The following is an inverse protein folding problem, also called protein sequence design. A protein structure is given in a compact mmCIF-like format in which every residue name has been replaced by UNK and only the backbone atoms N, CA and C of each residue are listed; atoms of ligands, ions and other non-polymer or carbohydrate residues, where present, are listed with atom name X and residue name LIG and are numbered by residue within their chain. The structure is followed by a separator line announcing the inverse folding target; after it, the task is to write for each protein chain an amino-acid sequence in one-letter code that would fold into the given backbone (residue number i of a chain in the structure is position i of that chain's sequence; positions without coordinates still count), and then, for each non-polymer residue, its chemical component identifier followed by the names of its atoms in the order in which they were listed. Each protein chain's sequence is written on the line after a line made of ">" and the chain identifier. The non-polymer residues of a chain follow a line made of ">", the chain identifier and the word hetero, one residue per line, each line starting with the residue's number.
data_IF_566152953965
#
_entry.id   IF_566152953965
#
_cell.length_a   1.000
_cell.length_b   1.000
_cell.length_c   1.000
_cell.angle_alpha   90.00
_cell.angle_beta   90.00
_cell.angle_gamma   90.00
#
_symmetry.space_group_name_H-M   'P 1'
#
loop_
_entity.id
_entity.type
_entity.pdbx_description
1 polymer ?
#
# COMPACT_ATOMS: atom_id res chain seq x y z
N UNK A 1 18.08 13.01 -6.01
CA UNK A 1 16.76 12.50 -6.82
C UNK A 1 16.50 10.97 -6.51
N UNK A 2 17.30 10.06 -6.47
CA UNK A 2 17.24 8.82 -5.39
C UNK A 2 17.14 8.75 -4.48
N UNK A 3 17.53 9.71 -3.81
CA UNK A 3 17.45 10.05 -1.95
C UNK A 3 16.26 10.50 -1.87
N UNK A 4 15.34 11.19 -2.71
CA UNK A 4 13.57 11.45 -2.46
C UNK A 4 12.81 10.41 -2.52
N UNK A 5 13.12 9.54 -3.72
CA UNK A 5 12.33 8.26 -3.33
C UNK A 5 12.78 7.55 -2.30
N UNK A 6 14.09 7.41 -2.06
CA UNK A 6 14.12 6.32 -1.40
C UNK A 6 13.21 6.52 0.32
N UNK A 7 13.29 8.32 0.54
CA UNK A 7 12.59 8.32 1.30
C UNK A 7 11.40 8.47 1.47
N UNK A 8 10.71 8.50 0.69
CA UNK A 8 9.52 8.06 0.21
C UNK A 8 8.73 6.49 0.38
N UNK A 9 9.55 6.02 -0.51
CA UNK A 9 9.50 4.38 -0.46
C UNK A 9 9.82 3.65 0.86
N UNK A 10 10.22 4.50 1.90
CA UNK A 10 10.87 4.12 2.78
C UNK A 10 9.86 3.90 3.83
N UNK A 11 9.15 5.55 4.50
CA UNK A 11 7.98 5.87 4.65
C UNK A 11 6.61 4.86 4.44
N UNK A 12 6.58 4.84 2.80
CA UNK A 12 5.44 3.61 2.42
C UNK A 12 5.52 2.43 3.09
N UNK A 13 6.47 1.98 2.75
CA UNK A 13 6.73 0.09 3.72
C UNK A 13 6.94 0.68 4.96
N UNK A 14 7.61 1.54 5.92
CA UNK A 14 6.78 1.65 7.21
C UNK A 14 5.80 2.28 7.62
N UNK A 15 4.96 1.38 7.89
CA UNK A 15 3.33 1.89 7.95
C UNK A 15 2.79 0.94 8.93
N UNK A 16 1.54 1.96 9.80
CA UNK A 16 1.32 0.81 10.62
C UNK A 16 0.52 -0.54 10.37
N UNK A 17 0.11 -0.38 8.84
CA UNK A 17 -0.34 -1.88 8.22
C UNK A 17 0.53 -2.42 8.17
N UNK A 18 1.82 -2.35 7.58
CA UNK A 18 2.99 -3.38 7.91
C UNK A 18 3.43 -4.02 9.13
N UNK A 19 3.19 -3.24 10.10
CA UNK A 19 3.09 -3.66 11.46
C UNK A 19 2.46 -4.60 12.46
N UNK A 20 1.10 -4.55 11.80
CA UNK A 20 -0.09 -5.40 11.96
C UNK A 20 -0.17 -6.18 11.59
N UNK A 21 0.23 -6.20 10.20
CA UNK A 21 0.35 -7.61 9.62
C UNK A 21 1.30 -8.44 9.86
N UNK A 22 2.48 -7.91 10.50
CA UNK A 22 3.95 -8.55 10.91
C UNK A 22 2.99 -9.14 12.34
N UNK A 23 1.74 -9.19 12.91
CA UNK A 23 1.80 -9.51 14.01
C UNK A 23 0.70 -10.30 14.24
N UNK A 24 -0.12 -10.20 12.84
CA UNK A 24 -1.23 -11.66 12.15
C UNK A 24 -0.37 -12.44 11.85
N UNK A 25 0.54 -12.52 11.29
CA UNK A 25 1.43 -13.67 10.33
C UNK A 25 2.01 -13.96 11.48
N UNK A 26 2.41 -13.54 12.89
CA UNK A 26 3.61 -14.36 14.03
C UNK A 26 2.27 -14.88 14.29
N UNK A 27 1.24 -14.40 15.14
CA UNK A 27 -0.40 -15.36 15.64
C UNK A 27 -0.36 -16.07 14.90
N UNK A 28 -0.64 -15.99 13.54
CA UNK A 28 -0.82 -17.24 12.74
C UNK A 28 0.05 -18.41 12.81
N UNK A 29 1.14 -18.45 13.42
CA UNK A 29 2.24 -19.94 13.50
C UNK A 29 3.70 -19.44 12.94
N UNK A 30 3.63 -18.11 12.37
CA UNK A 30 5.20 -17.83 11.24
C UNK A 30 5.76 -17.36 11.93
N UNK A 31 7.76 -18.28 12.05
CA UNK A 31 8.73 -17.65 13.13
C UNK A 31 9.32 -16.11 12.37
N UNK A 32 10.02 -15.76 13.10
CA UNK A 32 10.73 -13.96 12.96
C UNK A 32 11.08 -14.30 11.52
N UNK A 33 11.91 -15.60 10.80
CA UNK A 33 12.50 -15.20 9.53
C UNK A 33 11.77 -15.28 8.75
N UNK A 34 10.12 -16.30 8.77
CA UNK A 34 9.21 -16.72 7.80
C UNK A 34 8.57 -15.24 7.63
N UNK A 35 8.48 -14.04 9.14
CA UNK A 35 7.33 -13.44 8.71
C UNK A 35 8.23 -12.09 7.58
N UNK A 36 9.58 -11.89 8.31
CA UNK A 36 10.47 -11.10 7.46
C UNK A 36 10.81 -11.57 6.22
N UNK A 37 10.73 -12.71 5.66
CA UNK A 37 11.19 -13.29 4.78
C UNK A 37 9.83 -13.29 3.42
N UNK A 38 9.25 -13.70 3.94
CA UNK A 38 7.77 -13.76 2.90
C UNK A 38 7.23 -11.76 3.11
N UNK A 39 7.74 -11.22 3.87
CA UNK A 39 7.08 -9.90 3.47
C UNK A 39 7.93 -9.26 2.33
N UNK A 40 9.61 -9.50 2.71
CA UNK A 40 10.89 -8.89 1.57
C UNK A 40 10.24 -9.67 0.38
N UNK A 41 9.59 -10.71 0.47
CA UNK A 41 9.82 -11.62 -0.90
C UNK A 41 8.64 -11.16 -1.71
N UNK A 42 7.79 -10.83 -0.99
CA UNK A 42 5.95 -10.11 -1.75
C UNK A 42 7.05 -8.22 -2.04
N UNK A 43 7.27 -8.42 -1.23
CA UNK A 43 7.62 -6.39 -1.34
C UNK A 43 8.77 -6.93 -3.35
N UNK A 44 9.65 -7.74 -3.05
CA UNK A 44 10.44 -7.75 -4.12
C UNK A 44 9.97 -7.91 -5.11
N UNK A 45 8.68 -8.78 -5.07
CA UNK A 45 7.60 -9.42 -6.08
C UNK A 45 6.93 -8.20 -6.75
N UNK A 46 6.38 -7.48 -6.00
CA UNK A 46 5.40 -6.35 -6.29
C UNK A 46 5.79 -5.32 -6.89
N UNK A 47 7.68 -5.12 -5.96
CA UNK A 47 8.14 -3.49 -6.88
C UNK A 47 8.16 -3.69 -8.40
N UNK A 48 8.40 -5.35 -8.87
CA UNK A 48 9.05 -5.12 -10.14
C UNK A 48 7.86 -4.89 -11.14
N UNK A 49 6.10 -5.13 -11.48
CA UNK A 49 5.69 -4.45 -11.87
C UNK A 49 4.91 -3.13 -11.65
N UNK A 50 5.14 -2.60 -10.94
CA UNK A 50 5.40 -1.09 -10.07
C UNK A 50 6.24 -0.16 -10.93
N UNK A 51 7.62 -1.12 -10.72
CA UNK A 51 8.43 -0.11 -11.27
C UNK A 51 9.07 0.30 -12.98
N UNK A 52 8.24 -1.17 -13.43
CA UNK A 52 7.94 -0.93 -14.55
C UNK A 52 7.06 -0.11 -15.34
N UNK A 53 5.38 -0.20 -14.47
CA UNK A 53 4.66 0.80 -14.48
C UNK A 53 5.27 2.69 -14.70
N UNK A 54 5.68 2.56 -13.35
CA UNK A 54 6.48 3.58 -12.65
C UNK A 54 7.18 4.15 -14.03
N UNK A 55 7.75 3.74 -15.15
CA UNK A 55 8.46 4.51 -15.95
C UNK A 55 7.65 5.65 -16.87
N UNK A 56 6.80 5.03 -17.14
CA UNK A 56 5.52 6.61 -17.68
C UNK A 56 5.72 7.46 -17.26
N UNK A 57 5.94 7.56 -15.78
CA UNK A 57 6.05 8.72 -14.80
C UNK A 57 7.30 9.73 -15.37
N UNK A 58 8.33 8.63 -15.56
CA UNK A 58 9.64 8.99 -15.76
C UNK A 58 9.56 9.95 -17.25
N UNK A 59 9.51 8.84 -18.07
CA UNK A 59 9.01 9.00 -19.23
C UNK A 59 8.46 10.17 -19.65
N UNK A 60 7.11 10.22 -19.60
CA UNK A 60 5.80 11.09 -20.23
C UNK A 60 5.41 12.24 -18.86
N UNK A 61 5.89 12.09 -17.86
CA UNK A 61 5.40 13.21 -17.32
C UNK A 61 4.04 12.95 -16.80
N UNK A 62 2.86 11.91 -16.95
CA UNK A 62 1.72 12.11 -16.63
C UNK A 62 1.25 11.27 -15.24
N UNK A 63 0.38 11.49 -14.74
CA UNK A 63 -0.14 11.02 -13.76
C UNK A 63 -0.94 9.48 -14.04
N UNK A 64 -1.08 8.52 -12.85
CA UNK A 64 -1.18 7.43 -13.37
C UNK A 64 -2.75 6.80 -13.71
N UNK A 65 -3.42 7.57 -13.52
CA UNK A 65 -5.09 7.87 -13.88
C UNK A 65 -4.77 7.60 -15.55
N UNK A 66 -4.27 8.91 -15.64
CA UNK A 66 -4.18 9.47 -17.31
C UNK A 66 -2.68 8.38 -17.93
N UNK A 67 -2.69 7.42 -17.35
CA UNK A 67 -1.76 6.34 -18.20
C UNK A 67 -2.69 5.43 -18.22
N UNK A 68 -4.00 5.21 -16.87
CA UNK A 68 -4.69 4.28 -17.85
C UNK A 68 -5.49 4.45 -18.45
N UNK A 69 -5.84 5.62 -18.97
CA UNK A 69 -6.76 6.16 -20.52
C UNK A 69 -6.02 5.24 -21.86
N UNK A 70 -4.39 5.17 -22.25
CA UNK A 70 -3.92 4.13 -23.03
C UNK A 70 -4.63 3.21 -23.13
N UNK A 71 -4.99 2.36 -22.02
CA UNK A 71 -5.31 0.97 -22.27
C UNK A 71 -7.13 0.86 -21.81
N UNK A 72 -7.38 1.77 -20.79
CA UNK A 72 -9.10 1.55 -20.76
C UNK A 72 -9.87 2.72 -21.65
N UNK A 73 -9.26 3.30 -22.12
CA UNK A 73 -9.90 4.96 -22.70
C UNK A 73 -10.18 5.76 -21.58
N UNK A 74 -10.86 7.14 -22.25
CA UNK A 74 -10.67 8.42 -21.27
C UNK A 74 -12.46 7.95 -20.50
N UNK A 75 -12.87 7.62 -20.87
CA UNK A 75 -14.34 7.19 -19.82
C UNK A 75 -13.95 5.59 -18.77
N UNK A 76 -13.43 4.94 -19.62
CA UNK A 76 -12.91 4.11 -18.75
C UNK A 76 -11.66 4.22 -17.29
N UNK A 77 -10.58 5.43 -17.70
CA UNK A 77 -9.60 5.42 -17.04
C UNK A 77 -11.11 5.82 -15.64
N UNK A 78 -11.80 7.27 -16.02
CA UNK A 78 -12.52 8.13 -15.06
C UNK A 78 -14.04 7.25 -14.25
N UNK A 79 -14.02 6.47 -15.23
CA UNK A 79 -15.73 5.86 -14.41
C UNK A 79 -15.29 4.49 -14.11
N UNK A 80 -13.64 3.69 -13.95
CA UNK A 80 -13.71 2.40 -13.67
C UNK A 80 -12.59 2.14 -12.84
N UNK A 81 -11.19 2.96 -13.74
CA UNK A 81 -10.16 2.35 -12.77
C UNK A 81 -10.08 3.72 -11.92
N UNK A 82 -10.44 4.92 -11.75
CA UNK A 82 -10.42 6.00 -10.63
C UNK A 82 -11.27 5.34 -9.63
N UNK A 83 -12.18 5.01 -9.68
CA UNK A 83 -13.83 4.68 -8.71
C UNK A 83 -12.84 3.21 -7.85
N UNK A 84 -12.71 2.58 -8.51
CA UNK A 84 -11.37 1.14 -7.88
C UNK A 84 -10.65 1.95 -6.70
N UNK A 85 -9.53 3.07 -7.85
CA UNK A 85 -8.39 3.61 -6.61
C UNK A 85 -8.58 4.35 -5.72
N UNK A 86 -9.78 5.04 -6.15
CA UNK A 86 -10.82 6.25 -4.82
C UNK A 86 -11.01 5.17 -3.71
N UNK A 87 -12.16 3.87 -3.89
CA UNK A 87 -12.20 3.21 -3.21
C UNK A 87 -11.26 2.60 -2.27
N UNK A 88 -10.16 1.85 -2.91
CA UNK A 88 -8.66 1.49 -2.12
C UNK A 88 -7.85 3.00 -1.40
N UNK A 89 -7.90 4.05 -1.77
CA UNK A 89 -7.43 4.93 -1.20
C UNK A 89 -8.22 5.34 0.35
N UNK A 90 -9.56 5.56 -0.23
CA UNK A 90 -10.22 5.37 1.19
C UNK A 90 -10.15 4.18 2.23
N UNK A 91 -10.14 3.15 1.51
CA UNK A 91 -9.44 1.85 2.52
C UNK A 91 -8.56 1.85 2.97
N UNK A 92 -6.98 2.01 2.27
CA UNK A 92 -6.10 2.47 3.08
C UNK A 92 -6.04 3.25 3.77
N UNK A 93 -6.51 4.42 3.63
CA UNK A 93 -6.50 5.48 4.44
C UNK A 93 -7.10 5.16 6.00
N UNK A 94 -8.33 4.46 6.07
CA UNK A 94 -9.06 3.90 7.08
C UNK A 94 -8.53 2.75 7.60
N UNK A 95 -7.72 1.79 7.17
CA UNK A 95 -7.15 0.70 7.64
C UNK A 95 -6.11 1.14 8.69
N UNK A 96 -5.00 1.83 7.87
CA UNK A 96 -3.99 2.75 8.53
C UNK A 96 -4.14 3.73 9.85
N UNK A 97 -5.29 4.61 9.81
CA UNK A 97 -5.62 5.00 10.93
C UNK A 97 -6.19 4.16 12.29
N UNK A 98 -6.84 3.30 11.77
CA UNK A 98 -7.36 2.14 12.49
C UNK A 98 -6.32 1.16 13.26
N UNK A 99 -5.17 0.80 12.58
CA UNK A 99 -4.04 0.14 13.22
C UNK A 99 -3.32 1.13 13.60
N UNK A 100 -2.76 2.44 13.61
CA UNK A 100 -2.28 3.63 14.33
C UNK A 100 -3.15 3.77 15.43
N UNK A 101 -4.74 3.63 15.86
CA UNK A 101 -5.54 3.84 16.74
C UNK A 101 -4.91 2.84 17.40
N UNK A 102 -5.40 1.71 17.53
CA UNK A 102 -5.06 0.37 17.78
C UNK A 102 -3.46 0.69 19.28
N UNK A 103 -2.70 1.12 18.50
CA UNK A 103 -1.62 1.38 18.85
C UNK A 103 -1.33 3.00 20.02
N UNK A 104 -2.35 4.10 20.03
CA UNK A 104 -3.23 5.20 20.69
C UNK A 104 -3.66 4.32 21.83
N UNK A 105 -4.43 3.40 21.91
CA UNK A 105 -5.78 2.78 22.77
C UNK A 105 -4.56 2.00 23.69
N UNK A 106 -3.55 1.25 23.07
CA UNK A 106 -2.52 0.12 23.87
C UNK A 106 -1.66 1.27 24.98
N UNK A 107 -1.31 2.29 24.33
CA UNK A 107 -0.86 3.43 25.46
C UNK A 107 -1.81 4.09 26.02
N UNK A 108 -3.05 4.60 26.53
CA UNK A 108 -3.68 5.29 27.14
C UNK A 108 -4.26 3.94 28.03
N UNK A 109 -4.42 2.93 27.42
CA UNK A 109 -4.89 1.84 28.52
C UNK A 109 -3.99 1.04 29.47
N UNK A 110 -3.08 0.62 28.80
CA UNK A 110 -1.92 0.34 29.40
C UNK A 110 -0.99 0.98 30.60
N UNK A 111 -0.43 2.51 30.19
CA UNK A 111 0.09 3.39 30.36
C UNK A 111 -0.36 4.23 31.64
N UNK A 112 -1.78 4.68 31.04
CA UNK A 112 -2.62 5.49 31.71
C UNK A 112 -4.23 5.39 32.57
N UNK A 113 -4.28 4.12 32.29
CA UNK A 113 -5.79 3.35 32.65
C UNK A 113 -6.70 4.25 32.04
N UNK A 114 -6.90 4.52 31.14
CA UNK A 114 -7.94 5.44 30.09
C UNK A 114 -8.15 4.37 29.38
N UNK A 115 -9.59 4.25 29.21
CA UNK A 115 -10.32 3.34 28.07
C UNK A 115 -11.21 3.99 27.37
N UNK A 116 -10.97 4.36 26.12
CA UNK A 116 -11.52 5.11 24.95
C UNK A 116 -11.79 3.90 24.00
N UNK A 117 -13.14 4.18 23.34
CA UNK A 117 -13.57 3.43 22.35
C UNK A 117 -12.79 3.87 21.16
N UNK A 118 -12.37 2.91 20.77
CA UNK A 118 -11.24 2.92 19.15
C UNK A 118 -11.77 3.49 18.30
N UNK A 119 -12.93 3.27 18.22
CA UNK A 119 -13.96 4.32 16.58
C UNK A 119 -13.92 6.09 17.39
N UNK A 120 -13.31 6.51 18.47
CA UNK A 120 -13.52 7.86 19.10
C UNK A 120 -11.99 8.32 18.58
N UNK A 121 -10.86 7.56 19.12
CA UNK A 121 -9.56 7.53 18.90
C UNK A 121 -9.21 7.98 17.07
N UNK A 122 -9.72 6.84 16.02
CA UNK A 122 -9.48 6.82 15.10
C UNK A 122 -10.61 8.35 14.38
N UNK A 123 -11.67 8.54 14.67
CA UNK A 123 -12.06 9.80 14.10
C UNK A 123 -11.37 10.91 14.89
N UNK A 124 -10.69 10.85 15.64
CA UNK A 124 -10.13 12.72 15.45
C UNK A 124 -8.40 12.40 15.45
N UNK A 125 -8.00 11.33 15.20
CA UNK A 125 -7.10 11.20 14.65
C UNK A 125 -6.80 11.13 13.17
N UNK A 126 -8.14 10.59 12.47
CA UNK A 126 -8.30 10.90 10.54
C UNK A 126 -8.61 12.11 10.74
N UNK A 127 -8.95 12.90 11.59
CA UNK A 127 -9.03 14.50 11.16
C UNK A 127 -8.18 15.09 11.18
N UNK A 128 -7.16 14.71 12.09
CA UNK A 128 -5.63 15.70 12.26
C UNK A 128 -4.98 15.18 11.21
N UNK A 129 -5.39 13.78 10.56
CA UNK A 129 -4.48 13.15 9.56
C UNK A 129 -4.48 14.31 8.11
N UNK A 130 -5.99 14.44 8.09
CA UNK A 130 -6.66 14.83 6.87
C UNK A 130 -6.66 16.21 6.64
N UNK A 131 -6.79 17.07 7.85
CA UNK A 131 -6.15 18.18 7.53
C UNK A 131 -5.07 18.63 7.07
N UNK A 132 -4.03 18.09 7.26
CA UNK A 132 -2.65 18.25 6.78
C UNK A 132 -2.27 17.33 5.35
N UNK A 133 -3.07 16.51 4.60
CA UNK A 133 -3.11 16.42 3.42
C UNK A 133 -3.14 17.10 2.28
N UNK A 134 -4.46 18.10 2.61
CA UNK A 134 -4.57 19.11 1.98
C UNK A 134 -3.68 20.28 1.46
N UNK A 135 -2.33 20.39 1.93
CA UNK A 135 -1.04 21.05 1.42
C UNK A 135 -0.87 20.37 0.19
N UNK A 136 -0.53 19.27 0.19
CA UNK A 136 0.00 18.80 -0.79
C UNK A 136 1.33 17.62 -1.05
N UNK A 137 1.64 17.81 -2.49
CA UNK A 137 3.12 17.01 -2.42
C UNK A 137 4.23 17.14 -2.08
N UNK A 138 4.56 18.72 -2.10
CA UNK A 138 5.24 19.17 -1.40
C UNK A 138 5.47 18.77 0.09
N UNK A 139 4.64 19.21 0.78
CA UNK A 139 4.45 18.68 2.38
C UNK A 139 4.86 17.32 2.87
N UNK A 140 4.63 16.44 1.25
CA UNK A 140 4.93 14.57 1.60
C UNK A 140 6.56 14.56 1.12
N UNK A 141 6.81 15.38 0.38
CA UNK A 141 8.34 15.36 0.43
C UNK A 141 9.50 15.60 1.27
N UNK A 142 9.18 16.83 1.84
CA UNK A 142 9.52 17.15 3.65
C UNK A 142 9.06 16.28 4.37
N UNK A 143 7.55 15.84 4.64
CA UNK A 143 7.58 15.04 5.98
C UNK A 143 8.23 13.71 5.72
N UNK A 144 8.39 13.01 4.16
CA UNK A 144 9.16 11.92 4.30
C UNK A 144 10.58 11.62 4.48
N UNK A 145 11.46 13.15 4.30
CA UNK A 145 12.60 13.47 4.46
C UNK A 145 13.20 13.58 6.03
N UNK A 146 12.28 14.06 6.66
CA UNK A 146 12.28 14.23 8.07
C UNK A 146 11.74 12.72 9.08
N UNK A 147 10.78 12.10 8.32
CA UNK A 147 10.10 10.82 9.15
C UNK A 147 11.26 9.51 9.04
N UNK A 148 11.54 9.31 8.19
CA UNK A 148 12.27 7.94 7.82
C UNK A 148 13.74 7.96 8.63
N UNK A 149 14.31 9.12 8.79
CA UNK A 149 15.70 8.65 9.66
C UNK A 149 14.84 9.03 10.98
N UNK A 150 13.91 9.15 11.49
CA UNK A 150 13.41 9.64 13.05
C UNK A 150 12.79 8.36 13.65
N UNK A 151 11.72 7.90 12.47
CA UNK A 151 11.44 6.08 12.52
C UNK A 151 12.79 5.13 12.78
N UNK A 152 13.56 5.34 11.76
CA UNK A 152 14.60 4.18 12.09
C UNK A 152 15.42 4.40 13.28
N UNK A 153 15.77 5.79 13.85
CA UNK A 153 15.91 5.85 15.09
C UNK A 153 15.14 5.23 16.52
N UNK A 154 14.35 5.73 16.26
CA UNK A 154 13.04 5.29 17.25
C UNK A 154 12.55 3.40 17.27
N UNK A 155 12.60 3.09 16.37
CA UNK A 155 12.35 1.43 16.04
C UNK A 155 14.14 1.08 16.93
N UNK A 156 14.96 1.41 16.27
CA UNK A 156 16.09 0.85 16.95
C UNK A 156 16.03 1.20 18.80
N UNK A 157 15.63 1.89 18.85
CA UNK A 157 15.24 2.46 20.45
C UNK A 157 14.46 1.51 21.43
N UNK A 158 13.17 1.43 20.42
CA UNK A 158 11.96 0.70 20.61
C UNK A 158 12.21 -0.91 21.21
N UNK A 159 13.03 -1.30 20.10
CA UNK A 159 13.33 -2.98 20.00
C UNK A 159 14.87 -3.09 21.29
N UNK A 160 14.90 -1.65 21.07
CA UNK A 160 16.55 -1.84 22.38
C UNK A 160 15.98 -1.95 23.73
N UNK A 161 14.52 -0.85 24.20
CA UNK A 161 13.90 -1.34 25.35
C UNK A 161 12.84 -2.56 25.53
N UNK A 162 12.38 -3.50 24.53
CA UNK A 162 11.77 -4.71 24.38
C UNK A 162 12.89 -5.54 24.87
N UNK A 163 13.85 -5.34 24.58
CA UNK A 163 15.17 -6.52 24.72
C UNK A 163 15.32 -6.39 26.13
N UNK A 164 15.78 -4.99 26.65
CA UNK A 164 16.00 -4.66 28.08
C UNK A 164 15.02 -4.93 29.38
N UNK A 165 13.58 -4.77 28.87
CA UNK A 165 12.74 -4.56 29.92
C UNK A 165 12.03 -5.66 29.93
N UNK A 166 11.35 -6.43 28.74
CA UNK A 166 10.65 -7.41 28.40
C UNK A 166 11.33 -9.04 29.04
N UNK A 167 12.48 -9.40 30.08
CA UNK A 167 12.87 -10.42 30.86
C UNK A 167 13.80 -11.51 29.50
N UNK A 168 13.91 -12.54 29.76
CA UNK A 168 14.00 -13.74 29.64
C UNK A 168 13.53 -14.17 27.93
N UNK A 169 12.17 -13.82 28.25
CA UNK A 169 11.46 -14.43 26.97
C UNK A 169 11.53 -13.24 25.79
N UNK A 170 11.88 -11.98 26.37
CA UNK A 170 12.26 -10.59 24.46
C UNK A 170 13.98 -11.08 24.20
N UNK A 171 14.93 -11.74 24.84
CA UNK A 171 15.84 -11.97 24.41
C UNK A 171 16.02 -12.20 22.65
N UNK A 172 16.79 -11.87 22.33
CA UNK A 172 17.13 -12.09 20.77
C UNK A 172 16.82 -14.02 20.23
N UNK A 173 17.85 -14.09 21.20
CA UNK A 173 17.74 -15.76 20.96
C UNK A 173 16.31 -16.92 21.02
N UNK A 174 15.60 -16.38 22.08
CA UNK A 174 14.59 -17.15 22.50
C UNK A 174 13.38 -16.81 21.16
N UNK A 175 13.15 -15.02 20.79
CA UNK A 175 12.40 -14.42 20.09
C UNK A 175 12.36 -15.18 18.54
N UNK A 176 13.76 -15.42 17.60
CA UNK A 176 14.01 -16.09 16.78
C UNK A 176 14.02 -17.36 17.01
N UNK A 177 14.04 -17.97 17.54
CA UNK A 177 14.13 -19.84 17.60
C UNK A 177 12.71 -19.96 18.60
N UNK A 178 11.64 -19.17 18.93
CA UNK A 178 10.33 -19.34 19.58
C UNK A 178 9.59 -20.48 19.18
N UNK A 179 9.49 -21.15 20.23
CA UNK A 179 8.69 -22.89 19.96
C UNK A 179 7.25 -22.87 19.49
N UNK A 180 7.19 -23.51 18.60
CA UNK A 180 6.13 -23.41 18.30
C UNK A 180 5.78 -22.89 16.67
N UNK A 181 6.75 -21.82 16.56
CA UNK A 181 6.27 -21.17 15.38
C UNK A 181 8.09 -21.70 14.36
N UNK A 182 7.25 -21.52 12.94
CA UNK A 182 7.51 -22.25 12.21
C UNK A 182 7.50 -21.53 10.48
N UNK A 183 8.24 -22.26 9.02
CA UNK A 183 7.87 -22.10 8.13
C UNK A 183 6.96 -23.06 7.71
N UNK A 184 5.63 -22.20 7.12
CA UNK A 184 4.45 -23.40 6.67
C UNK A 184 4.27 -22.72 5.37
N UNK A 185 4.12 -23.61 4.61
CA UNK A 185 4.42 -23.34 2.84
C UNK A 185 2.39 -22.93 2.97
N UNK A 186 1.45 -23.70 3.58
CA UNK A 186 0.00 -23.07 3.27
C UNK A 186 0.30 -21.50 3.33
N UNK A 187 0.23 -20.99 5.06
CA UNK A 187 0.35 -20.01 5.51
C UNK A 187 1.16 -18.70 4.70
N UNK A 188 1.80 -19.59 4.28
CA UNK A 188 3.34 -18.44 3.33
C UNK A 188 2.61 -18.41 1.96
N UNK A 189 2.10 -18.90 1.23
CA UNK A 189 0.85 -18.77 -0.14
C UNK A 189 -0.07 -17.54 0.18
N UNK A 190 -0.36 -18.14 1.54
CA UNK A 190 -2.12 -17.01 1.69
C UNK A 190 -1.46 -15.67 2.08
N UNK A 191 -0.26 -15.65 2.71
CA UNK A 191 0.00 -14.13 3.27
C UNK A 191 0.95 -13.71 1.85
N UNK A 192 1.74 -14.58 0.71
CA UNK A 192 2.25 -13.87 -0.40
C UNK A 192 1.19 -13.22 -1.56
N UNK A 193 -0.05 -14.38 -1.65
CA UNK A 193 -0.84 -13.54 -2.35
C UNK A 193 -1.62 -12.20 -1.49
N UNK A 194 -2.02 -12.31 -0.19
CA UNK A 194 -2.72 -11.03 0.45
C UNK A 194 -1.59 -9.45 0.27
N UNK A 195 -0.36 -10.04 0.63
CA UNK A 195 0.86 -8.74 0.15
C UNK A 195 0.80 -8.48 -1.25
N UNK A 196 0.86 -9.43 -2.08
CA UNK A 196 1.09 -9.11 -3.71
C UNK A 196 -0.21 -8.57 -3.95
N UNK A 197 -1.19 -8.73 -2.96
CA UNK A 197 -2.86 -8.12 -3.88
C UNK A 197 -2.13 -7.02 -3.48
N UNK A 198 -1.91 -6.63 -2.30
CA UNK A 198 -1.67 -4.88 -1.67
C UNK A 198 -1.19 -4.12 -2.79
N UNK A 199 -0.45 -4.61 -3.31
CA UNK A 199 0.87 -3.85 -4.84
C UNK A 199 -0.20 -3.49 -5.44
N UNK A 200 -0.96 -4.76 -5.96
CA UNK A 200 -2.02 -4.05 -7.22
C UNK A 200 -3.08 -3.19 -7.24
N UNK A 201 -3.11 -2.84 -5.94
CA UNK A 201 -4.04 -0.98 -5.93
C UNK A 201 -3.04 -0.13 -6.10
N UNK A 202 -1.92 -0.07 -6.22
CA UNK A 202 -1.15 1.34 -6.56
C UNK A 202 -0.41 1.05 -7.79
N UNK A 203 -0.67 0.13 -8.42
CA UNK A 203 -0.24 -0.14 -10.04
C UNK A 203 -0.74 0.93 -10.78
N UNK A 204 -1.94 1.38 -10.56
CA UNK A 204 -2.79 2.56 -11.04
C UNK A 204 -2.25 4.17 -10.78
N UNK A 205 -1.71 4.06 -9.87
CA UNK A 205 -0.73 5.27 -9.14
C UNK A 205 0.56 5.73 -9.36
N UNK A 206 1.16 4.09 -10.11
CA UNK A 206 2.87 3.80 -10.39
C UNK A 206 3.73 5.13 -10.54
N UNK A 207 3.13 5.98 -11.76
CA UNK A 207 3.69 7.12 -12.16
C UNK A 207 3.14 8.83 -11.22
N UNK A 208 2.27 8.49 -10.53
CA UNK A 208 2.32 9.89 -9.32
C UNK A 208 3.10 10.33 -8.87
N UNK A 209 4.25 9.84 -8.20
CA UNK A 209 5.40 9.85 -7.37
C UNK A 209 6.46 9.92 -8.76
N UNK A 210 6.54 9.47 -9.86
CA UNK A 210 8.03 9.28 -10.23
C UNK A 210 7.70 10.36 -11.48
N UNK A 211 6.51 11.08 -12.09
CA UNK A 211 6.46 11.76 -12.70
C UNK A 211 7.25 13.19 -12.90
N UNK A 212 7.82 13.72 -11.49
CA UNK A 212 9.15 14.58 -11.12
C UNK A 212 10.27 14.00 -11.63
N UNK A 213 10.20 12.84 -11.76
CA UNK A 213 11.81 11.86 -11.63
C UNK A 213 12.47 11.70 -12.99
N UNK A 214 13.48 12.34 -13.19
CA UNK A 214 14.18 12.38 -14.58
C UNK A 214 15.47 11.70 -14.53
N UNK A 215 15.11 10.08 -14.38
CA UNK A 215 16.08 8.96 -14.31
C UNK A 215 15.41 7.32 -14.22
N UNK A 216 15.83 6.63 -15.01
CA UNK A 216 14.98 5.78 -14.73
C UNK A 216 16.06 4.94 -13.44
N UNK A 217 16.97 4.91 -13.51
CA UNK A 217 18.49 4.60 -12.54
C UNK A 217 17.72 4.87 -10.81
N UNK A 218 17.61 6.54 -11.13
CA UNK A 218 17.33 6.90 -9.83
C UNK A 218 15.72 6.42 -9.46
N UNK A 219 14.93 6.03 -10.49
CA UNK A 219 13.70 5.62 -9.74
C UNK A 219 13.70 4.27 -9.38
N UNK A 220 14.50 3.42 -9.85
CA UNK A 220 15.01 1.81 -9.66
C UNK A 220 15.51 1.71 -8.32
N UNK A 221 16.72 2.36 -8.29
CA UNK A 221 17.80 2.86 -6.94
C UNK A 221 17.11 3.16 -5.56
N UNK A 222 16.83 3.96 -5.99
CA UNK A 222 15.94 4.52 -4.92
C UNK A 222 14.42 4.17 -4.20
N UNK A 223 13.18 3.51 -5.40
CA UNK A 223 12.31 2.92 -4.78
C UNK A 223 12.64 1.62 -4.51
N UNK A 224 13.22 0.93 -5.22
CA UNK A 224 13.80 -0.73 -4.24
C UNK A 224 13.98 -0.63 -2.95
N UNK A 225 15.53 0.16 -3.10
CA UNK A 225 16.34 0.25 -2.07
C UNK A 225 15.35 0.40 -0.76
N UNK A 226 14.63 1.97 -0.71
CA UNK A 226 13.73 2.18 0.15
C UNK A 226 12.21 1.27 0.28
N UNK A 227 11.95 0.73 -0.50
CA UNK A 227 10.98 -0.40 0.18
C UNK A 227 11.11 -1.39 0.69
N UNK A 228 12.77 -2.19 0.34
CA UNK A 228 13.18 -3.21 0.89
C UNK A 228 13.72 -3.01 2.13
N UNK A 229 14.22 -1.83 2.39
CA UNK A 229 14.72 -1.23 3.97
C UNK A 229 13.53 -1.33 4.72
N UNK A 230 12.67 -0.25 4.43
CA UNK A 230 11.40 -0.47 4.97
C UNK A 230 10.88 -1.47 5.47
N UNK A 231 10.48 -2.28 4.51
CA UNK A 231 9.74 -3.55 4.80
C UNK A 231 10.59 -4.58 5.73
N UNK A 232 12.17 -4.79 5.79
CA UNK A 232 13.39 -5.14 6.84
C UNK A 232 12.58 -4.38 8.54
N UNK A 233 12.54 -2.91 8.44
CA UNK A 233 12.44 -2.66 9.43
C UNK A 233 10.85 -2.46 10.31
N UNK A 234 9.87 -2.27 9.53
CA UNK A 234 8.65 -2.46 9.54
C UNK A 234 7.99 -4.09 10.08
N UNK A 235 9.03 -4.51 9.55
CA UNK A 235 8.59 -6.31 9.58
C UNK A 235 9.18 -7.02 10.62
N UNK A 236 10.90 -6.50 10.86
CA UNK A 236 11.07 -6.79 12.13
C UNK A 236 10.83 -6.31 13.38
N UNK A 237 10.57 -4.93 13.42
CA UNK A 237 9.92 -4.56 14.87
C UNK A 237 8.74 -4.99 15.33
N UNK A 238 7.27 -5.09 13.94
CA UNK A 238 6.41 -5.58 14.09
C UNK A 238 6.57 -7.36 14.85
N UNK A 239 7.52 -8.19 14.08
CA UNK A 239 7.28 -9.64 14.24
C UNK A 239 7.95 -9.96 16.11
N UNK A 240 9.06 -9.01 15.81
CA UNK A 240 9.91 -9.22 16.78
C UNK A 240 8.72 -8.55 18.49
N UNK A 241 8.35 -7.61 17.87
CA UNK A 241 7.72 -7.03 19.79
C UNK A 241 6.73 -7.88 19.94
N UNK A 242 5.38 -8.36 19.11
CA UNK A 242 4.48 -9.20 19.27
C UNK A 242 4.93 -10.93 19.69
N UNK A 243 6.06 -11.64 19.15
CA UNK A 243 6.32 -12.61 19.73
C UNK A 243 7.15 -12.45 21.21
N UNK A 244 8.32 -11.37 21.33
CA UNK A 244 8.53 -11.20 23.13
C UNK A 244 7.84 -10.57 23.49
N UNK A 245 6.11 -10.05 23.38
CA UNK A 245 4.80 -9.98 23.79
C UNK A 245 4.01 -11.04 24.09
N UNK A 246 5.09 -12.77 23.66
CA UNK A 246 3.89 -13.67 24.06
C UNK A 246 2.92 -14.07 23.22
N UNK A 247 3.38 -13.30 21.78
CA UNK A 247 1.67 -13.59 20.99
C UNK A 247 0.18 -13.03 21.39
N UNK A 248 0.25 -12.09 22.34
CA UNK A 248 -1.02 -11.85 23.15
C UNK A 248 -1.92 -10.71 22.22
N UNK A 249 -1.18 -9.82 21.80
CA UNK A 249 -1.82 -8.95 20.57
C UNK A 249 -1.05 -8.81 19.01
N UNK A 250 -1.90 -8.45 18.13
CA UNK A 250 -1.14 -8.11 16.92
C UNK A 250 -0.54 -6.98 16.73
N UNK A 251 -0.79 -6.20 17.70
CA UNK A 251 -0.24 -3.97 17.65
C UNK A 251 1.06 -4.54 18.44
N UNK A 252 2.45 -4.22 17.73
CA UNK A 252 3.80 -4.24 18.45
C UNK A 252 3.72 -3.47 19.49
N UNK A 253 2.90 -2.51 19.49
CA UNK A 253 3.02 -1.20 20.83
C UNK A 253 2.61 -1.67 21.90
N UNK A 254 1.26 -2.70 21.92
CA UNK A 254 1.03 -3.01 23.09
C UNK A 254 2.16 -3.70 23.75
N UNK A 255 3.39 -4.60 23.39
CA UNK A 255 4.06 -5.09 24.24
C UNK A 255 4.96 -3.71 24.91
N UNK A 256 5.25 -2.99 24.08
CA UNK A 256 5.85 -2.03 24.67
C UNK A 256 5.32 -0.86 25.58
N UNK A 257 4.12 -0.99 25.49
CA UNK A 257 3.18 -0.31 26.22
C UNK A 257 2.94 -1.11 27.96
N UNK A 258 3.25 -2.48 28.01
CA UNK A 258 3.00 -3.10 29.21
C UNK A 258 4.22 -3.72 29.89
N UNK A 259 5.34 -2.71 29.59
CA UNK A 259 6.40 -2.80 29.94
C UNK A 259 6.95 -1.81 30.97
N UNK A 260 6.05 -0.78 31.27
CA UNK A 260 5.90 0.08 31.70
C UNK A 260 7.14 1.20 31.73
N UNK A 261 6.67 1.72 30.05
CA UNK A 261 7.43 2.60 29.56
C UNK A 261 7.90 3.66 30.10
N UNK A 262 9.08 4.34 30.70
CA UNK A 262 9.10 5.36 31.03
C UNK A 262 8.86 6.79 29.93
N UNK A 263 8.68 7.98 30.61
CA UNK A 263 8.43 9.33 29.60
C UNK A 263 9.10 9.17 28.32
N UNK A 264 10.67 9.16 28.41
CA UNK A 264 11.24 8.89 26.84
C UNK A 264 10.44 7.99 25.92
N UNK A 265 10.24 7.01 26.17
CA UNK A 265 9.65 5.87 25.28
C UNK A 265 8.31 6.24 24.99
N UNK A 266 7.67 6.55 25.87
CA UNK A 266 5.72 6.93 25.36
C UNK A 266 6.10 8.08 24.61
N UNK A 267 7.07 8.69 24.86
CA UNK A 267 7.27 10.50 23.24
C UNK A 267 7.49 9.82 22.37
N UNK A 268 8.59 8.43 22.59
CA UNK A 268 9.33 8.24 20.84
C UNK A 268 8.09 7.62 20.25
N UNK A 269 7.24 6.58 21.52
CA UNK A 269 6.28 5.70 20.74
C UNK A 269 5.41 6.71 20.00
N UNK A 270 5.10 8.02 20.93
CA UNK A 270 3.81 8.91 20.17
C UNK A 270 4.13 9.06 19.12
N UNK A 271 5.34 9.96 18.91
CA UNK A 271 6.09 10.42 17.95
C UNK A 271 5.84 9.11 16.52
N UNK A 272 6.33 8.13 16.75
CA UNK A 272 6.34 7.01 15.87
C UNK A 272 5.03 6.70 15.05
N UNK A 273 4.21 6.78 16.20
CA UNK A 273 3.12 6.57 15.70
C UNK A 273 2.41 7.51 14.59
N UNK A 274 2.32 8.74 15.06
CA UNK A 274 2.10 10.06 14.42
C UNK A 274 2.31 9.85 13.19
N UNK A 275 4.02 9.74 13.02
CA UNK A 275 4.87 9.58 12.07
C UNK A 275 4.68 8.98 10.92
N UNK A 276 4.58 7.73 11.31
CA UNK A 276 3.78 6.85 10.41
C UNK A 276 2.55 6.56 9.73
N UNK A 277 1.65 6.93 10.72
CA UNK A 277 0.24 7.13 10.07
C UNK A 277 -0.03 8.25 9.34
N UNK A 278 0.68 9.67 9.50
CA UNK A 278 1.07 10.98 9.10
C UNK A 278 1.28 10.29 7.77
N UNK A 279 2.68 10.12 7.53
CA UNK A 279 3.24 9.94 5.91
C UNK A 279 2.48 8.98 5.27
N UNK A 280 2.06 7.75 5.20
CA UNK A 280 1.11 7.13 4.82
C UNK A 280 0.02 7.52 4.09
N UNK A 281 -0.87 8.13 5.17
CA UNK A 281 -2.36 8.97 4.62
C UNK A 281 -2.14 10.00 4.10
N UNK A 282 -0.72 10.89 4.40
CA UNK A 282 -0.98 11.64 2.96
C UNK A 282 -1.07 11.25 1.90
N UNK A 283 -0.34 10.46 1.13
CA UNK A 283 -0.14 9.34 0.06
C UNK A 283 -1.46 9.03 -0.33
N UNK A 284 -2.23 8.22 0.42
CA UNK A 284 -3.75 7.73 0.70
C UNK A 284 -4.37 8.90 -0.23
N UNK A 285 -4.42 9.98 0.67
CA UNK A 285 -5.78 11.29 0.74
C UNK A 285 -4.86 11.89 -0.99
N UNK A 286 -4.01 11.61 -1.25
CA UNK A 286 -3.25 12.21 -2.29
C UNK A 286 -3.64 11.83 -3.31
N UNK A 287 -3.54 10.26 -3.84
CA UNK A 287 -3.90 9.61 -4.72
C UNK A 287 -5.62 9.23 -4.74
N UNK A 288 -6.15 9.05 -3.66
CA UNK A 288 -7.88 9.25 -3.75
C UNK A 288 -8.10 10.72 -4.57
N UNK A 289 -7.65 11.65 -3.95
CA UNK A 289 -7.74 13.20 -4.74
C UNK A 289 -7.80 13.15 -5.78
N UNK A 290 -6.55 12.93 -6.21
CA UNK A 290 -6.41 12.74 -8.19
C UNK A 290 -7.30 11.88 -8.54
N UNK A 291 -7.69 10.63 -7.90
CA UNK A 291 -8.66 10.00 -8.85
C UNK A 291 -10.18 10.69 -8.92
N UNK A 292 -10.73 11.69 -7.82
CA UNK A 292 -11.90 12.16 -7.59
C UNK A 292 -11.81 13.79 -8.26
N UNK A 293 -10.34 14.21 -8.75
CA UNK A 293 -10.50 14.89 -9.76
C UNK A 293 -10.44 14.46 -11.28
N UNK A 294 -10.26 13.19 -11.64
CA UNK A 294 -10.07 12.61 -12.72
C UNK A 294 -11.63 12.19 -13.13
N UNK A 295 -12.23 12.04 -12.29
CA UNK A 295 -14.03 12.07 -12.11
C UNK A 295 -14.72 13.03 -12.43
N UNK A 296 -14.27 13.99 -11.80
CA UNK A 296 -14.88 15.01 -11.84
C UNK A 296 -14.13 16.41 -11.70
N UNK A 297 -13.45 16.82 -13.33
CA UNK A 297 -12.76 17.97 -13.73
C UNK A 297 -13.01 19.10 -12.79
N UNK A 298 -13.91 19.41 -12.83
CA UNK A 298 -14.44 20.94 -12.07
C UNK A 298 -13.60 21.00 -10.66
N UNK A 299 -13.54 20.06 -9.83
CA UNK A 299 -13.46 20.09 -8.48
C UNK A 299 -11.97 19.74 -8.29
N UNK A 300 -11.62 21.10 -7.42
CA UNK A 300 -10.11 21.63 -7.92
C UNK A 300 -9.41 20.27 -6.44
N UNK A 301 -8.31 19.60 -6.66
CA UNK A 301 -7.89 18.84 -5.44
C UNK A 301 -8.06 18.90 -4.26
N UNK A 302 -7.98 20.58 -3.42
CA UNK A 302 -8.24 20.74 -1.94
C UNK A 302 -9.63 20.09 -1.41
N UNK A 303 -10.25 20.27 -2.28
CA UNK A 303 -11.62 19.84 -2.22
C UNK A 303 -12.10 18.66 -2.35
N UNK A 304 -11.36 18.29 -3.59
CA UNK A 304 -11.77 16.39 -3.61
C UNK A 304 -10.83 15.96 -2.46
N UNK A 305 -9.25 15.70 -1.93
CA UNK A 305 -8.93 15.38 -0.88
C UNK A 305 -10.03 15.66 0.49
N UNK A 306 -10.32 16.37 0.48
CA UNK A 306 -11.41 17.14 1.87
C UNK A 306 -12.45 16.35 1.94
N UNK A 307 -13.26 15.68 0.49
CA UNK A 307 -14.31 15.10 0.52
C UNK A 307 -13.75 13.29 0.97
N UNK A 308 -12.45 12.90 0.29
CA UNK A 308 -12.34 11.83 0.56
C UNK A 308 -11.61 11.83 1.93
N UNK A 309 -11.12 12.41 2.47
CA UNK A 309 -10.47 12.45 3.97
C UNK A 309 -11.99 12.41 5.29
N UNK A 310 -13.08 12.80 4.67
CA UNK A 310 -13.91 12.73 5.45
C UNK A 310 -14.56 11.03 5.39
N UNK A 311 -14.97 10.91 4.25
CA UNK A 311 -15.57 9.49 3.69
C UNK A 311 -13.86 8.64 4.74
N UNK A 312 -13.48 8.57 4.07
CA UNK A 312 -12.02 7.51 4.84
C UNK A 312 -12.20 7.77 6.56
N UNK A 313 -12.21 8.79 7.06
CA UNK A 313 -12.24 9.16 8.52
C UNK A 313 -13.57 8.44 8.99
N UNK A 314 -14.52 8.34 8.74
CA UNK A 314 -16.06 7.47 8.80
C UNK A 314 -15.22 6.37 8.51
N UNK A 315 -15.22 5.51 7.99
CA UNK A 315 -14.54 4.19 7.58
C UNK A 315 -14.02 4.21 8.65
N UNK A 316 -12.94 4.73 9.17
CA UNK A 316 -11.90 4.19 9.95
C UNK A 316 -12.65 3.97 11.17
N UNK A 317 -13.79 4.16 11.28
CA UNK A 317 -14.49 3.87 12.99
C UNK A 317 -14.77 2.25 13.04
N UNK A 318 -14.87 1.85 11.61
CA UNK A 318 -15.21 0.57 11.75
C UNK A 318 -14.01 -0.69 12.09
N UNK A 319 -14.46 -1.56 13.18
CA UNK A 319 -13.51 -2.49 14.06
C UNK A 319 -13.07 -3.74 12.68
N UNK A 320 -13.71 -3.93 11.81
CA UNK A 320 -13.96 -4.96 11.40
C UNK A 320 -12.63 -5.03 10.05
N UNK A 321 -12.26 -3.89 9.83
CA UNK A 321 -11.29 -3.35 8.72
C UNK A 321 -10.07 -3.99 9.44
N UNK A 322 -9.81 -4.05 10.42
CA UNK A 322 -8.43 -4.86 11.26
C UNK A 322 -8.74 -6.27 11.05
N UNK A 323 -9.58 -6.86 11.63
CA UNK A 323 -9.84 -8.31 11.82
C UNK A 323 -10.03 -8.76 10.09
N UNK A 324 -10.98 -8.13 9.01
CA UNK A 324 -10.84 -8.70 7.59
C UNK A 324 -10.03 -8.55 7.01
N UNK A 325 -8.55 -8.00 7.39
CA UNK A 325 -8.10 -7.70 6.43
C UNK A 325 -7.25 -8.25 5.14
N UNK A 326 -7.33 -10.03 5.53
CA UNK A 326 -6.91 -11.15 4.57
C UNK A 326 -8.17 -11.35 3.58
N UNK A 327 -9.03 -10.91 3.88
CA UNK A 327 -10.06 -11.48 3.38
C UNK A 327 -10.39 -10.29 1.62
N UNK A 328 -10.11 -9.25 2.79
CA UNK A 328 -10.24 -7.79 1.99
C UNK A 328 -9.39 -7.71 1.14
N UNK A 329 -7.95 -7.90 1.29
CA UNK A 329 -7.15 -8.18 0.60
C UNK A 329 -6.84 -8.92 -1.09
N UNK A 330 -7.46 -10.20 -0.68
CA UNK A 330 -7.86 -11.19 -1.33
C UNK A 330 -9.54 -11.00 -2.43
N UNK A 331 -9.83 -10.22 -2.05
CA UNK A 331 -11.15 -9.28 -2.74
C UNK A 331 -11.06 -8.23 -3.62
N UNK A 332 -9.78 -7.57 -3.31
CA UNK A 332 -9.41 -6.14 -3.69
C UNK A 332 -8.34 -6.79 -4.63
N UNK A 333 -7.19 -7.98 -4.33
CA UNK A 333 -6.90 -8.43 -5.37
C UNK A 333 -7.08 -9.20 -6.30
N UNK A 334 -8.27 -9.81 -6.68
CA UNK A 334 -8.85 -10.12 -7.70
C UNK A 334 -9.46 -9.15 -8.60
N UNK A 335 -10.25 -7.53 -8.00
CA UNK A 335 -10.29 -6.65 -8.52
C UNK A 335 -9.21 -5.83 -9.64
N UNK A 336 -7.91 -5.83 -9.06
CA UNK A 336 -7.17 -4.81 -9.54
C UNK A 336 -5.97 -6.34 -10.41
N UNK A 337 -5.40 -7.05 -10.08
CA UNK A 337 -5.05 -7.94 -11.09
C UNK A 337 -5.20 -7.74 -12.42
N UNK A 338 -6.20 -7.83 -12.78
CA UNK A 338 -6.44 -7.58 -14.12
C UNK A 338 -6.32 -6.40 -14.81
N UNK A 339 -6.46 -5.36 -13.95
CA UNK A 339 -5.82 -4.00 -14.29
C UNK A 339 -4.52 -4.23 -14.38
N UNK A 340 -3.52 -4.00 -13.00
CA UNK A 340 -2.21 -4.76 -12.87
C UNK A 340 -1.65 -5.37 -14.59
N UNK A 341 -2.07 -6.67 -14.88
CA UNK A 341 -1.58 -7.22 -16.01
C UNK A 341 -1.81 -6.86 -17.50
N UNK A 342 -2.62 -5.78 -17.84
CA UNK A 342 -3.67 -5.06 -18.94
C UNK A 342 -2.27 -4.08 -18.76
N UNK A 343 -2.27 -3.41 -17.87
CA UNK A 343 -1.01 -2.32 -18.02
C UNK A 343 0.08 -2.93 -18.57
N UNK A 344 0.69 -3.58 -17.89
CA UNK A 344 1.77 -4.44 -17.94
C UNK A 344 1.57 -5.16 -19.59
N UNK A 345 0.80 -5.77 -20.00
CA UNK A 345 0.51 -6.04 -21.40
C UNK A 345 0.75 -4.41 -22.22
N UNK A 346 0.30 -3.18 -22.15
CA UNK A 346 0.28 -2.05 -22.88
C UNK A 346 1.78 -1.82 -22.77
N UNK A 347 2.69 -1.93 -21.45
CA UNK A 347 3.96 -1.31 -21.48
C UNK A 347 4.44 -2.48 -21.99
N UNK A 348 4.56 -3.64 -22.26
CA UNK A 348 5.43 -4.68 -23.12
C UNK A 348 5.04 -4.22 -24.79
N UNK A 349 4.35 -4.01 -25.27
CA UNK A 349 3.62 -3.75 -26.34
C UNK A 349 3.95 -2.30 -27.01
N UNK A 350 3.38 -1.39 -25.96
CA UNK A 350 2.97 0.12 -26.37
C UNK A 350 3.77 0.96 -26.11
N UNK A 351 4.63 1.21 -25.35
CA UNK A 351 5.42 1.58 -23.74
C UNK A 351 5.90 3.33 -24.51
N UNK A 352 6.52 2.54 -25.94
CA UNK A 352 7.47 3.27 -26.66
C UNK A 352 6.62 4.17 -27.56
N UNK A 353 5.34 4.40 -27.73
CA UNK A 353 4.27 4.84 -28.64
C UNK A 353 3.14 6.07 -27.90
N UNK A 354 3.76 6.22 -27.23
CA UNK A 354 2.31 7.10 -26.77
C UNK A 354 1.82 8.23 -26.77
N UNK A 355 0.65 8.65 -27.45
CA UNK A 355 0.60 10.36 -27.74
C UNK A 355 -0.22 11.24 -26.47
N UNK A 356 0.79 11.74 -26.23
CA UNK A 356 0.25 12.30 -24.67
C UNK A 356 -0.82 13.13 -24.57
N UNK A 357 -0.89 13.80 -26.00
CA UNK A 357 -2.42 15.03 -26.65
C UNK A 357 -3.55 14.15 -26.41
N UNK A 358 -3.87 13.40 -27.40
CA UNK A 358 -4.68 11.85 -27.54
C UNK A 358 -5.23 11.57 -26.25
N UNK A 359 -4.43 11.79 -25.22
CA UNK A 359 -5.31 10.68 -23.82
C UNK A 359 -6.06 11.66 -23.26
N UNK A 360 -6.10 12.89 -23.55
CA UNK A 360 -7.26 13.92 -23.64
C UNK A 360 -7.91 14.50 -24.76
N UNK A 361 -7.82 14.04 -25.74
CA UNK A 361 -8.75 14.28 -26.44
C UNK A 361 -9.96 13.09 -27.17
N UNK A 362 -10.77 13.65 -26.66
CA UNK A 362 -12.32 13.22 -27.30
C UNK A 362 -12.60 12.25 -28.57
N UNK A 363 -11.35 12.96 -29.39
CA UNK A 363 -11.44 12.71 -31.00
C UNK A 363 -10.33 11.72 -30.90
N UNK A 364 -9.24 11.90 -30.16
CA UNK A 364 -8.33 11.17 -30.16
C UNK A 364 -8.36 9.23 -30.42
N UNK A 365 -7.17 9.06 -30.62
CA UNK A 365 -6.78 6.87 -30.84
C UNK A 365 -7.06 6.57 -29.38
N UNK A 366 -7.01 7.30 -27.74
CA UNK A 366 -7.58 6.67 -27.27
C UNK A 366 -8.96 6.82 -26.11
N UNK A 367 -9.84 7.04 -27.34
CA UNK A 367 -11.39 7.37 -26.71
C UNK A 367 -11.93 6.70 -27.43
N UNK A 368 -11.03 5.36 -28.45
CA UNK A 368 -11.84 4.05 -28.70
C UNK A 368 -13.70 4.08 -28.74
N UNK A 369 -14.33 3.14 -27.99
CA UNK A 369 -15.64 3.02 -28.68
C UNK A 369 -16.17 3.88 -27.42
N UNK A 370 -16.86 5.14 -27.79
CA UNK A 370 -17.59 6.20 -26.79
C UNK A 370 -16.60 6.35 -25.80
N UNK A 371 -15.32 6.97 -25.59
CA UNK A 371 -14.25 6.86 -24.43
C UNK A 371 -13.63 5.07 -23.56
N UNK A 372 -14.84 4.12 -24.06
CA UNK A 372 -14.32 2.94 -22.92
C UNK A 372 -13.63 2.18 -24.13
N UNK A 373 -12.60 1.25 -23.44
CA UNK A 373 -11.78 -0.18 -24.13
C UNK A 373 -12.86 -0.97 -24.09
N UNK A 374 -13.46 -1.58 -24.62
CA UNK A 374 -14.93 -2.63 -24.40
C UNK A 374 -14.00 -3.99 -23.44
N UNK A 375 -12.87 -4.49 -24.59
CA UNK A 375 -12.06 -5.19 -24.28
C UNK A 375 -11.60 -5.53 -22.59
N UNK A 376 -10.80 -4.30 -22.93
CA UNK A 376 -9.97 -4.16 -21.17
C UNK A 376 -11.46 -3.74 -19.99
N UNK A 377 -12.16 -2.68 -19.91
CA UNK A 377 -13.20 -2.60 -19.03
C UNK A 377 -13.88 -3.77 -18.72
N UNK A 378 -14.21 -5.38 -19.99
CA UNK A 378 -15.43 -6.52 -19.83
C UNK A 378 -14.19 -7.32 -18.47
N UNK A 379 -13.03 -7.26 -19.13
CA UNK A 379 -11.72 -8.02 -18.55
C UNK A 379 -11.98 -7.93 -16.95
N UNK A 380 -11.83 -6.67 -16.65
CA UNK A 380 -12.42 -6.63 -14.43
C UNK A 380 -13.12 -7.52 -14.07
N UNK A 381 -14.51 -6.82 -14.33
CA UNK A 381 -15.36 -7.93 -14.01
C UNK A 381 -15.34 -9.39 -14.34
N UNK A 382 -15.14 -10.12 -15.92
CA UNK A 382 -14.88 -11.59 -16.07
C UNK A 382 -13.65 -12.04 -15.12
N UNK A 383 -12.51 -11.26 -15.08
CA UNK A 383 -11.55 -12.04 -14.30
C UNK A 383 -12.06 -12.11 -12.63
N UNK A 384 -12.65 -11.21 -12.29
CA UNK A 384 -13.00 -11.24 -10.88
C UNK A 384 -13.75 -11.73 -10.99
N UNK A 385 -14.90 -12.44 -11.50
CA UNK A 385 -15.67 -13.20 -11.16
C UNK A 385 -14.96 -15.11 -11.54
N UNK A 386 -14.01 -14.75 -12.55
CA UNK A 386 -12.78 -16.27 -12.39
C UNK A 386 -12.23 -16.09 -11.11
N UNK A 387 -11.87 -15.29 -10.52
CA UNK A 387 -10.97 -15.14 -9.30
C UNK A 387 -11.75 -16.22 -7.93
N UNK A 388 -12.90 -16.09 -8.05
CA UNK A 388 -13.72 -17.36 -6.87
C UNK A 388 -13.55 -18.52 -7.52
N UNK A 389 -12.98 -19.07 -8.42
CA UNK A 389 -12.87 -20.67 -8.93
C UNK A 389 -11.76 -21.04 -8.55
N UNK A 390 -10.38 -19.95 -8.43
CA UNK A 390 -9.01 -20.20 -8.17
C UNK A 390 -8.70 -20.58 -6.45
N UNK A 391 -8.36 -21.79 -6.64
CA UNK A 391 -7.78 -22.06 -5.05
C UNK A 391 -6.93 -21.60 -4.59
N UNK A 392 -6.70 -20.80 -3.01
CA UNK A 392 -5.93 -20.00 -2.82
C UNK A 392 -4.69 -20.51 -2.91
N UNK A 393 -4.31 -21.25 -2.81
CA UNK A 393 -2.94 -22.15 -2.95
C UNK A 393 -2.40 -21.85 -4.03
N UNK A 394 -2.97 -21.62 -5.34
CA UNK A 394 -2.50 -20.99 -6.68
C UNK A 394 -2.45 -19.47 -6.87
N UNK A 395 -2.28 -18.54 -5.80
CA UNK A 395 -1.90 -17.09 -5.84
C UNK A 395 -3.38 -16.97 -6.83
N UNK A 396 -4.08 -16.55 -6.32
CA UNK A 396 -5.42 -16.08 -7.46
C UNK A 396 -5.17 -14.48 -8.25
N UNK A 397 -4.45 -13.88 -7.23
CA UNK A 397 -4.23 -12.52 -7.72
C UNK A 397 -3.04 -12.26 -8.90
N UNK A 398 -2.34 -13.43 -8.71
CA UNK A 398 -0.91 -12.95 -9.47
C UNK A 398 -1.17 -14.02 -10.88
N UNK A 399 -2.05 -15.33 -10.47
CA UNK A 399 -2.67 -16.01 -11.57
C UNK A 399 -3.84 -14.88 -12.45
N UNK A 400 -4.53 -14.40 -11.76
CA UNK A 400 -5.14 -13.40 -12.50
C UNK A 400 -4.69 -12.38 -13.47
N UNK A 401 -3.68 -11.82 -12.95
CA UNK A 401 -2.61 -10.78 -13.04
C UNK A 401 -1.60 -11.17 -14.73
N UNK A 402 -0.93 -12.47 -14.64
CA UNK A 402 -0.77 -13.24 -15.48
C UNK A 402 -1.53 -13.51 -16.72
N UNK A 403 -3.20 -13.92 -16.56
CA UNK A 403 -3.64 -14.43 -17.43
C UNK A 403 -4.21 -13.27 -18.04
N UNK A 404 -4.70 -12.17 -17.48
CA UNK A 404 -4.67 -10.57 -17.76
C UNK A 404 -3.30 -10.38 -19.06
N UNK A 405 -2.57 -10.62 -18.43
CA UNK A 405 -1.29 -9.58 -19.08
C UNK A 405 -1.32 -10.74 -20.44
N UNK A 406 -1.48 -11.84 -20.34
CA UNK A 406 -1.43 -13.09 -21.54
C UNK A 406 -2.84 -12.28 -22.64
N UNK A 407 -3.73 -12.43 -22.11
CA UNK A 407 -5.16 -12.31 -22.97
C UNK A 407 -4.92 -10.61 -23.66
N UNK A 408 -4.84 -9.70 -22.92
CA UNK A 408 -4.15 -8.39 -23.07
C UNK A 408 -2.93 -8.33 -24.43
N UNK A 409 -1.83 -8.76 -24.16
CA UNK A 409 -0.93 -8.90 -25.20
C UNK A 409 -1.28 -9.40 -26.85
N UNK A 410 -2.17 -10.79 -26.82
CA UNK A 410 -2.43 -11.62 -27.91
C UNK A 410 -3.72 -10.18 -28.37
N UNK A 411 -5.23 -9.83 -27.50
CA UNK A 411 -5.35 -8.64 -28.33
C UNK A 411 -5.22 -7.66 -29.00
N UNK A 412 -3.57 -6.15 -28.11
CA UNK A 412 -2.83 -5.49 -28.87
C UNK A 412 -2.31 -6.17 -29.58
N UNK A 413 -1.44 -7.20 -29.73
CA UNK A 413 -1.15 -7.83 -31.29
C UNK A 413 -1.70 -7.60 -32.00
N UNK A 414 -3.04 -8.42 -32.34
CA UNK A 414 -4.17 -8.89 -33.27
C UNK A 414 -4.50 -7.44 -33.83
N UNK A 415 -4.57 -6.30 -32.68
CA UNK A 415 -4.91 -5.27 -33.36
C UNK A 415 -3.68 -4.30 -34.07
N UNK A 416 -2.75 -4.52 -33.53
CA UNK A 416 -1.45 -3.76 -34.49
C UNK A 416 -1.08 -4.53 -35.53
N UNK A 417 -1.24 -5.58 -36.06
CA UNK A 417 -1.46 -6.13 -37.20
C UNK A 417 -2.29 -5.98 -38.29
N UNK A 418 -3.59 -5.19 -37.86
CA UNK A 418 -4.69 -5.05 -38.35
C UNK A 418 -4.83 -3.61 -38.93
N UNK A 419 -3.85 -2.87 -38.69
CA UNK A 419 -3.57 -1.60 -38.71
C UNK A 419 -2.19 -1.28 -39.86
N UNK A 420 -1.51 -2.17 -40.46
CA UNK A 420 -0.83 -2.34 -40.93
C UNK A 420 -1.33 -2.92 -42.18
N UNK A 421 -1.44 -2.04 -43.48
CA UNK A 421 -1.78 -2.57 -44.79
C UNK A 421 -0.61 -3.45 -45.49
#
# INVERSE_FOLDING_TARGET
>A
MSFGLFNIYSNFFINPGTLVTSGFMAMAGLSFFSVVGIQLLSTLLGMIPFLLLSLAGVKYGIPGQVVCRVVFGIRGSRWITSILRLLCSIYWFAFQTAAGSLAIEAILRNCFEIVIPIWSISLVFALFQGAVAVVGYDSLKWLSGVAFPAKLVIFAVLIGFVMTEGGAGASPSVVIHKDGLFWDWALALVWINTLISSFFTIMTDASDFTRYTRSAGALVVGSLSGALLGTVLASSFGVYAVIAGGLQSINPFETVARLDPGVLILILMATVIFLDNWSINVINLYTGGLCLCNMFSGLGRPKATFIVAIIAALLSCMPELISGYVDHMAAIGTLFAPIAGTLLAWYFLQFQRVDVQALYDEQGVYWYFHGFNRFTCLLIPASFVVGFFIPEGWLPGVFLMVFSLLLSMCHFHGKSQSRNP
#
